data_IF_716082724937
#
_entry.id   IF_716082724937
#
_cell.length_a   1.000
_cell.length_b   1.000
_cell.length_c   1.000
_cell.angle_alpha   90.00
_cell.angle_beta   90.00
_cell.angle_gamma   90.00
#
_symmetry.space_group_name_H-M   'P 1'
#
loop_
_entity.id
_entity.type
_entity.pdbx_description
1 polymer ?
#
# COMPACT_ATOMS: atom_id res chain seq x y z
N UNK A 1 17.74 19.53 3.14
CA UNK A 1 17.75 17.97 3.11
C UNK A 1 17.06 16.89 4.62
N UNK A 2 15.91 17.67 4.43
CA UNK A 2 15.27 16.61 5.72
C UNK A 2 14.16 16.11 4.81
N UNK A 3 13.47 16.45 4.02
CA UNK A 3 12.06 16.03 3.25
C UNK A 3 12.38 14.60 2.81
N UNK A 4 13.32 14.37 1.94
CA UNK A 4 13.74 12.98 1.71
C UNK A 4 13.60 11.94 2.43
N UNK A 5 14.17 12.46 3.79
CA UNK A 5 14.49 11.64 4.72
C UNK A 5 12.86 10.93 5.66
N UNK A 6 11.68 12.05 5.30
CA UNK A 6 10.66 11.88 5.84
C UNK A 6 9.95 11.00 4.84
N UNK A 7 9.76 11.50 3.19
CA UNK A 7 9.23 10.68 2.61
C UNK A 7 9.66 9.27 2.55
N UNK A 8 11.12 8.95 2.66
CA UNK A 8 11.48 7.27 2.75
C UNK A 8 10.55 6.95 3.83
N UNK A 9 10.62 7.16 5.08
CA UNK A 9 9.94 6.57 6.25
C UNK A 9 8.10 6.60 5.84
N UNK A 10 7.67 7.16 5.26
CA UNK A 10 6.46 6.86 4.58
C UNK A 10 6.04 6.41 3.75
N UNK A 11 7.37 6.16 3.21
CA UNK A 11 6.90 5.06 1.95
C UNK A 11 7.26 3.33 2.17
N UNK A 12 7.82 2.93 3.02
CA UNK A 12 8.30 2.34 4.04
C UNK A 12 6.90 2.24 5.17
N UNK A 13 6.12 2.62 5.66
CA UNK A 13 4.69 2.06 6.33
C UNK A 13 3.48 2.21 5.59
N UNK A 14 2.81 0.59 5.98
CA UNK A 14 2.15 0.16 5.48
C UNK A 14 0.54 0.78 5.69
N UNK A 15 0.68 1.96 6.34
CA UNK A 15 -0.74 2.63 7.02
C UNK A 15 -0.67 3.78 5.64
N UNK A 16 0.47 3.89 5.55
CA UNK A 16 0.80 5.15 4.16
C UNK A 16 0.24 4.65 2.72
N UNK A 17 0.32 3.27 2.54
CA UNK A 17 0.09 2.35 1.41
C UNK A 17 -1.65 2.03 1.35
N UNK A 18 -1.44 1.20 2.77
CA UNK A 18 -3.16 1.09 3.19
C UNK A 18 -4.55 2.18 3.25
N UNK A 19 -4.07 3.73 3.17
CA UNK A 19 -4.72 4.84 3.24
C UNK A 19 -4.57 4.63 1.59
N UNK A 20 -4.09 4.64 0.38
CA UNK A 20 -4.44 5.11 -0.89
C UNK A 20 -5.26 3.59 -1.27
N UNK A 21 -4.49 2.71 -1.00
CA UNK A 21 -5.55 1.30 -1.20
C UNK A 21 -6.75 1.13 -1.16
N UNK A 22 -7.58 1.73 0.21
CA UNK A 22 -8.85 1.69 0.53
C UNK A 22 -9.68 2.70 -0.32
N UNK A 23 -9.52 3.09 -1.19
CA UNK A 23 -9.85 4.12 -2.41
C UNK A 23 -10.16 2.88 -3.40
N UNK A 24 -9.58 1.96 -3.09
CA UNK A 24 -10.06 0.82 -4.27
C UNK A 24 -11.10 -0.30 -4.06
N UNK A 25 -11.86 0.16 -5.00
CA UNK A 25 -13.87 -0.76 -4.56
C UNK A 25 -13.49 -1.79 -5.14
N UNK A 26 -12.95 -2.38 -5.66
CA UNK A 26 -13.11 -3.77 -6.44
C UNK A 26 -11.40 -4.27 -6.33
N UNK A 27 -11.07 -6.06 -6.40
CA UNK A 27 -10.20 -5.97 -6.74
C UNK A 27 -9.32 -6.43 -7.86
N UNK A 28 -9.47 -5.89 -8.99
CA UNK A 28 -9.27 -5.22 -10.26
C UNK A 28 -8.13 -3.76 -10.09
N UNK A 29 -9.01 -2.82 -9.60
CA UNK A 29 -8.51 -1.53 -9.20
C UNK A 29 -7.48 -1.58 -8.13
N UNK A 30 -7.81 -2.38 -7.17
CA UNK A 30 -6.24 -2.93 -5.93
C UNK A 30 -4.87 -3.18 -7.00
N UNK A 31 -5.50 -4.13 -7.79
CA UNK A 31 -4.30 -5.21 -8.41
C UNK A 31 -3.81 -4.21 -9.53
N UNK A 32 -4.21 -3.09 -10.23
CA UNK A 32 -3.29 -1.75 -10.65
C UNK A 32 -2.86 -0.70 -10.07
N UNK A 33 -3.48 -0.86 -8.76
CA UNK A 33 -2.76 0.18 -8.19
C UNK A 33 -1.37 -0.30 -7.76
N UNK A 34 -1.39 -1.48 -7.03
CA UNK A 34 0.06 -2.27 -5.98
C UNK A 34 0.69 -1.98 -7.42
N UNK A 35 0.64 -2.93 -8.82
CA UNK A 35 1.32 -3.36 -10.03
C UNK A 35 1.56 -1.58 -10.30
N UNK A 36 1.26 -0.68 -10.09
CA UNK A 36 1.76 0.34 -10.68
C UNK A 36 3.02 1.20 -9.56
N UNK A 37 2.61 0.90 -8.16
CA UNK A 37 3.10 1.15 -7.08
C UNK A 37 4.28 0.19 -7.38
N UNK A 38 4.12 -1.08 -6.96
CA UNK A 38 5.65 -1.93 -7.67
C UNK A 38 6.11 -1.32 -8.48
N UNK A 39 6.15 -1.22 -9.37
CA UNK A 39 6.66 -0.68 -10.65
C UNK A 39 7.67 0.79 -9.96
N UNK A 40 7.05 1.57 -9.84
CA UNK A 40 7.19 2.71 -9.24
C UNK A 40 8.76 2.74 -7.72
N UNK A 41 8.25 1.29 -6.87
CA UNK A 41 9.44 0.94 -5.98
C UNK A 41 10.33 -0.11 -6.01
N UNK A 42 10.03 -0.69 -7.22
CA UNK A 42 10.56 -2.54 -7.34
C UNK A 42 11.99 -2.62 -6.48
N UNK A 43 12.92 -0.85 -6.63
CA UNK A 43 14.11 -0.60 -6.08
C UNK A 43 14.14 -0.99 -4.85
N UNK A 44 13.41 -1.00 -3.98
CA UNK A 44 13.37 -0.68 -2.67
C UNK A 44 12.98 -1.90 -1.42
N UNK A 45 13.24 -2.60 -1.62
CA UNK A 45 12.54 -4.23 -0.62
C UNK A 45 11.83 -3.55 0.34
N UNK A 46 12.17 -2.65 1.10
CA UNK A 46 11.20 -2.59 2.44
C UNK A 46 10.34 -1.70 2.22
N UNK A 47 10.15 -0.96 0.69
CA UNK A 47 8.98 -0.15 0.27
C UNK A 47 7.85 -1.34 -0.42
N UNK A 48 8.52 -2.18 -1.20
CA UNK A 48 7.50 -3.23 -1.94
C UNK A 48 7.18 -3.92 -0.46
N UNK A 49 7.42 -4.49 0.32
CA UNK A 49 7.40 -5.58 1.42
C UNK A 49 6.27 -4.45 2.40
N UNK A 50 6.17 -3.08 2.13
CA UNK A 50 5.00 -2.14 3.05
C UNK A 50 4.23 -2.44 2.05
N UNK A 51 3.80 -2.18 0.70
CA UNK A 51 2.88 -2.56 -0.59
C UNK A 51 2.27 -3.52 0.26
N UNK A 52 2.97 -4.67 -0.28
CA UNK A 52 1.83 -6.21 -0.24
C UNK A 52 1.16 -6.51 0.61
N UNK A 53 2.03 -5.93 1.93
CA UNK A 53 1.10 -5.98 3.43
C UNK A 53 0.06 -5.29 3.54
N UNK A 54 0.22 -3.61 2.99
CA UNK A 54 -1.00 -3.08 2.43
C UNK A 54 -2.51 -3.94 1.80
N UNK A 55 -1.90 -4.19 0.79
CA UNK A 55 -2.93 -5.26 -0.75
C UNK A 55 -3.59 -6.07 0.44
N UNK A 56 -2.88 -7.21 1.10
CA UNK A 56 -3.39 -8.25 1.68
C UNK A 56 -3.96 -7.47 3.09
N UNK A 57 -4.50 -6.54 3.36
CA UNK A 57 -5.01 -6.23 4.42
C UNK A 57 -6.35 -5.58 3.44
N UNK A 58 -6.34 -5.01 2.48
CA UNK A 58 -7.25 -4.26 1.67
C UNK A 58 -8.14 -4.95 0.91
N UNK A 59 -7.35 -6.61 0.59
CA UNK A 59 -8.22 -7.91 -0.05
C UNK A 59 -9.06 -8.30 1.49
N UNK A 60 -8.74 -8.52 2.25
CA UNK A 60 -9.17 -8.93 3.92
C UNK A 60 -10.16 -7.80 4.20
N UNK A 61 -10.53 -6.52 4.01
CA UNK A 61 -11.44 -5.58 4.30
C UNK A 61 -12.21 -5.60 3.17
N UNK A 62 -12.39 -5.93 1.97
CA UNK A 62 -12.80 -6.24 0.81
C UNK A 62 -13.97 -7.63 0.69
N UNK A 63 -13.39 -8.42 1.19
CA UNK A 63 -13.70 -9.83 1.65
C UNK A 63 -14.85 -9.68 2.80
N UNK A 64 -14.34 -8.83 3.94
CA UNK A 64 -15.07 -8.71 4.73
C UNK A 64 -16.22 -7.51 4.99
N UNK A 65 -16.54 -6.99 3.48
CA UNK A 65 -16.82 -5.44 3.79
C UNK A 65 -16.87 -4.20 4.88
N UNK A 66 -16.04 -4.37 5.34
CA UNK A 66 -15.86 -3.40 6.31
C UNK A 66 -14.15 -3.17 6.60
N UNK A 67 -13.89 -2.14 7.18
CA UNK A 67 -11.84 -1.84 7.27
C UNK A 67 -11.76 -2.10 9.03
N UNK A 68 -10.72 -2.72 8.46
CA UNK A 68 -9.70 -3.06 9.72
C UNK A 68 -8.70 -1.99 10.77
N UNK A 69 -8.71 -2.33 11.77
CA UNK A 69 -7.92 -1.19 12.13
C UNK A 69 -6.94 -1.68 12.56
N UNK A 70 -5.79 -2.96 12.27
CA UNK A 70 -4.63 -3.88 12.21
C UNK A 70 -4.55 -4.52 10.96
#
# INVERSE_FOLDING_TARGET
>A
MIEENTLDRELTDKLYWLRKFRMAKNDRTLELMVSKAIDDYHTHSAVVAAIYLAECQREREMLQGRFLDQ
#
